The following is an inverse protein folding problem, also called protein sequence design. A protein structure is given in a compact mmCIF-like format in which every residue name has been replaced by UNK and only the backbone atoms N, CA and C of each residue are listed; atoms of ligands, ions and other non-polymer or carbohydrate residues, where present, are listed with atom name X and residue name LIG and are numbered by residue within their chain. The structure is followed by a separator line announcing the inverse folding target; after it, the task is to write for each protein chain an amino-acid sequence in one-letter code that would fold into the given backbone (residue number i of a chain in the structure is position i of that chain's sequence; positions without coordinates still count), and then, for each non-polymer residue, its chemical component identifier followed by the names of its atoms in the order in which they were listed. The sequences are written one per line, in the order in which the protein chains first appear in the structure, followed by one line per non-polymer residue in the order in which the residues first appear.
data_IF_516321116978
#
_entry.id   IF_516321116978
#
_cell.length_a   1.000
_cell.length_b   1.000
_cell.length_c   1.000
_cell.angle_alpha   90.00
_cell.angle_beta   90.00
_cell.angle_gamma   90.00
#
_symmetry.space_group_name_H-M   'P 1'
#
loop_
_entity.id
_entity.type
_entity.pdbx_description
1 polymer ?
#
# COMPACT_ATOMS: atom_id res chain seq x y z
N UNK A 1 -22.13 13.80 -9.81
CA UNK A 1 -22.42 12.89 -8.37
C UNK A 1 -21.30 13.03 -7.40
N UNK A 2 -21.44 13.40 -6.39
CA UNK A 2 -20.36 12.65 -5.06
C UNK A 2 -19.32 14.05 -5.64
N UNK A 3 -18.78 15.14 -4.54
CA UNK A 3 -17.93 15.33 -4.09
C UNK A 3 -17.40 14.21 -3.18
N UNK A 4 -16.35 13.77 -3.70
CA UNK A 4 -15.43 12.65 -2.60
C UNK A 4 -13.81 13.73 -2.63
N UNK A 5 -14.16 14.56 -1.57
CA UNK A 5 -13.08 15.06 -0.86
C UNK A 5 -11.95 14.43 -0.55
N UNK A 6 -10.96 14.66 -1.03
CA UNK A 6 -9.47 13.43 -0.70
C UNK A 6 -9.39 12.58 1.01
N UNK A 7 -10.22 12.16 0.92
CA UNK A 7 -9.40 10.94 2.36
C UNK A 7 -8.67 10.47 1.38
N UNK A 8 -7.16 10.84 2.03
CA UNK A 8 -5.84 9.95 2.14
C UNK A 8 -6.23 8.61 2.50
N UNK A 9 -6.96 7.78 2.30
CA UNK A 9 -7.14 6.34 3.00
C UNK A 9 -5.47 5.83 3.00
N UNK A 10 -4.99 5.32 3.89
CA UNK A 10 -3.89 5.00 4.83
C UNK A 10 -4.19 3.10 4.42
N UNK A 11 -2.89 2.70 4.07
CA UNK A 11 -3.17 0.92 3.56
C UNK A 11 -1.98 1.01 4.77
N UNK A 12 -2.18 -0.24 5.25
CA UNK A 12 -0.65 -1.02 5.75
C UNK A 12 -0.17 -1.99 5.13
N UNK A 13 1.16 -2.11 4.47
CA UNK A 13 1.99 -3.08 3.81
C UNK A 13 2.58 -3.64 5.08
N UNK A 14 2.43 -5.13 5.18
CA UNK A 14 3.27 -5.82 6.15
C UNK A 14 4.43 -6.78 5.64
N UNK A 15 5.38 -6.27 6.00
CA UNK A 15 6.44 -7.32 5.13
C UNK A 15 6.46 -8.56 5.83
N UNK A 16 7.35 -9.77 5.31
CA UNK A 16 7.39 -11.06 5.65
C UNK A 16 7.84 -11.58 7.36
N UNK A 17 8.97 -10.18 7.83
CA UNK A 17 9.34 -9.88 9.06
C UNK A 17 8.34 -9.76 10.39
N UNK A 18 6.98 -9.10 9.48
CA UNK A 18 5.88 -9.20 10.26
C UNK A 18 5.89 -7.10 10.79
N UNK A 19 7.40 -6.71 10.21
CA UNK A 19 7.04 -5.21 9.84
C UNK A 19 6.22 -4.41 9.38
N UNK A 20 5.12 -3.41 9.72
CA UNK A 20 3.98 -2.92 9.24
C UNK A 20 4.21 -1.18 8.43
N UNK A 21 4.12 -1.00 7.55
CA UNK A 21 4.20 -0.03 6.67
C UNK A 21 3.02 0.71 6.00
N UNK A 22 2.86 1.76 6.82
CA UNK A 22 1.60 2.88 6.57
C UNK A 22 2.14 3.48 5.46
N UNK A 23 1.39 4.10 4.53
CA UNK A 23 1.58 4.19 3.38
C UNK A 23 0.15 4.83 2.83
N UNK A 24 -0.08 5.98 1.90
CA UNK A 24 -0.70 6.28 1.33
C UNK A 24 -1.67 5.39 0.26
N UNK A 25 -3.31 5.27 0.16
CA UNK A 25 -3.84 4.13 -0.31
C UNK A 25 -3.24 4.67 -2.75
N UNK A 26 -3.25 6.43 -2.74
CA UNK A 26 -2.91 6.89 -3.90
C UNK A 26 -1.29 6.34 -4.26
N UNK A 27 -0.37 6.06 -3.25
CA UNK A 27 1.16 5.61 -3.67
C UNK A 27 0.99 4.63 -3.80
N UNK A 28 0.14 3.69 -2.81
CA UNK A 28 0.21 2.27 -3.21
C UNK A 28 -0.54 1.39 -4.02
N UNK A 29 -1.60 2.81 -5.21
CA UNK A 29 -2.22 2.26 -6.20
C UNK A 29 -1.31 2.10 -7.22
N UNK A 30 -0.02 2.97 -7.26
CA UNK A 30 0.43 3.14 -8.14
C UNK A 30 1.87 1.62 -8.78
N UNK A 31 1.06 0.78 -7.74
CA UNK A 31 1.96 -0.45 -8.05
C UNK A 31 0.41 -1.56 -8.27
N UNK A 32 0.81 -1.69 -9.09
CA UNK A 32 -0.64 -2.98 -9.79
C UNK A 32 -0.74 -3.65 -8.68
N UNK A 33 0.53 -4.20 -8.35
CA UNK A 33 -0.31 -5.53 -7.40
C UNK A 33 -0.40 -4.92 -6.21
N UNK A 34 -0.13 -4.13 -5.24
CA UNK A 34 -0.62 -3.78 -4.24
C UNK A 34 -2.39 -2.98 -4.40
N UNK A 35 -3.08 -2.31 -6.09
CA UNK A 35 -4.00 -2.40 -6.40
C UNK A 35 -4.83 -3.03 -6.18
N UNK A 36 -4.49 -4.14 -6.92
CA UNK A 36 -4.99 -5.44 -7.05
C UNK A 36 -5.69 -6.34 -5.87
N UNK A 37 -4.48 -5.82 -4.70
CA UNK A 37 -4.74 -6.54 -3.42
C UNK A 37 -5.83 -6.29 -2.71
N UNK A 38 -5.91 -4.49 -2.81
CA UNK A 38 -6.70 -3.85 -2.36
C UNK A 38 -7.96 -3.71 -2.88
N UNK A 39 -8.30 -3.57 -4.38
CA UNK A 39 -9.59 -3.87 -4.95
C UNK A 39 -10.20 -5.36 -4.54
N UNK A 40 -9.40 -6.59 -4.55
CA UNK A 40 -9.81 -7.81 -3.75
C UNK A 40 -10.00 -8.02 -2.76
N UNK A 41 -9.07 -7.74 -1.36
CA UNK A 41 -9.21 -7.40 -0.25
C UNK A 41 -10.00 -6.19 0.58
N UNK A 42 -11.16 -5.61 0.04
CA UNK A 42 -11.92 -4.79 0.50
C UNK A 42 -12.42 -4.23 1.86
N UNK A 43 -11.87 -4.90 2.57
CA UNK A 43 -12.40 -4.95 3.96
C UNK A 43 -11.19 -4.24 5.09
N UNK A 44 -9.72 -4.82 4.71
CA UNK A 44 -8.69 -4.20 5.84
C UNK A 44 -7.58 -3.82 5.68
N UNK A 45 -7.35 -2.93 4.09
CA UNK A 45 -6.59 -2.53 4.00
C UNK A 45 -4.54 -2.72 4.34
N UNK A 46 -4.82 -4.17 4.74
CA UNK A 46 -3.80 -4.91 5.40
C UNK A 46 -3.30 -5.75 4.08
N UNK A 47 -2.00 -5.34 3.57
CA UNK A 47 -1.69 -6.09 2.57
C UNK A 47 -0.47 -7.30 2.87
N UNK A 48 -0.42 -8.14 3.05
CA UNK A 48 0.69 -8.85 3.81
C UNK A 48 1.79 -9.06 2.61
N UNK A 49 2.70 -9.06 2.34
CA UNK A 49 3.77 -9.63 1.67
C UNK A 49 4.81 -10.64 2.45
N UNK A 50 4.54 -11.98 2.73
CA UNK A 50 5.50 -13.00 3.05
C UNK A 50 6.59 -13.00 2.41
N UNK A 51 6.90 -12.38 0.78
CA UNK A 51 7.72 -12.63 -0.16
C UNK A 51 9.11 -11.86 0.43
N UNK A 52 8.48 -10.30 0.89
CA UNK A 52 8.92 -9.22 0.74
C UNK A 52 9.57 -8.66 2.39
N UNK A 53 10.87 -8.48 2.52
CA UNK A 53 11.57 -8.00 3.75
C UNK A 53 11.27 -6.51 3.74
N UNK A 54 10.82 -6.10 5.12
CA UNK A 54 10.64 -4.67 5.63
C UNK A 54 11.98 -3.75 4.47
N UNK A 55 13.34 -3.94 4.35
CA UNK A 55 14.14 -3.43 3.82
C UNK A 55 13.70 -3.39 2.57
N UNK A 56 13.43 -4.11 1.60
CA UNK A 56 12.74 -4.27 -0.04
C UNK A 56 11.13 -3.21 0.24
N UNK A 57 10.52 -3.70 1.35
CA UNK A 57 9.47 -3.03 1.40
C UNK A 57 9.50 -1.32 1.27
N UNK A 58 10.36 -1.14 2.30
CA UNK A 58 10.64 0.71 2.46
C UNK A 58 11.00 1.05 1.13
N UNK A 59 12.09 0.75 0.47
CA UNK A 59 12.31 1.12 -0.97
C UNK A 59 11.48 0.63 -2.09
N UNK A 60 10.31 -0.15 -2.09
CA UNK A 60 9.05 -0.42 -3.00
C UNK A 60 8.42 1.12 -2.69
N UNK A 61 8.15 1.39 -0.96
CA UNK A 61 6.96 2.36 -0.67
C UNK A 61 7.88 4.19 -1.18
N UNK A 62 9.48 4.24 -1.10
CA UNK A 62 9.98 5.12 -1.21
C UNK A 62 9.99 5.22 -2.36
N UNK A 63 10.17 4.43 -3.82
CA UNK A 63 10.01 4.19 -5.04
C UNK A 63 8.72 5.00 -5.21
N UNK A 64 7.34 4.44 -5.33
CA UNK A 64 5.74 4.61 -5.20
C UNK A 64 5.82 6.34 -4.98
N UNK A 65 6.43 6.76 -3.47
CA UNK A 65 5.96 8.37 -3.11
C UNK A 65 7.11 8.75 -4.09
N UNK A 66 8.26 8.36 -5.03
CA UNK A 66 8.49 9.30 -5.50
C UNK A 66 8.15 9.32 -7.74
N UNK A 67 7.47 8.30 -7.81
CA UNK A 67 6.94 8.28 -8.92
C UNK A 67 4.96 8.56 -8.31
N UNK A 68 4.46 9.30 -7.60
CA UNK A 68 3.49 10.16 -7.65
C UNK A 68 3.69 11.08 -8.18
#
# INVERSE_FOLDING_TARGET
MGAEEGEKKMITLKSSDGEEFPVEEAVAMESQTIRHMIEDDCADNNIPFPNVDSKFLSKVIEYCKKHV
#
